data_IF_525097841964
#
_entry.id   IF_525097841964
#
_cell.length_a   1.000
_cell.length_b   1.000
_cell.length_c   1.000
_cell.angle_alpha   90.00
_cell.angle_beta   90.00
_cell.angle_gamma   90.00
#
_symmetry.space_group_name_H-M   'P 1'
#
loop_
_entity.id
_entity.type
_entity.pdbx_description
1 polymer ?
#
# COMPACT_ATOMS: atom_id res chain seq x y z
N UNK A 1 22.12 -18.79 24.83
CA UNK A 1 20.82 -17.81 24.38
C UNK A 1 20.33 -17.67 25.92
N UNK A 2 20.10 -16.26 26.72
CA UNK A 2 19.23 -16.29 27.93
C UNK A 2 18.07 -16.15 27.81
N UNK A 3 17.27 -16.27 26.51
CA UNK A 3 15.92 -15.95 26.40
C UNK A 3 15.34 -16.79 24.96
N UNK A 4 15.77 -18.31 24.59
CA UNK A 4 15.57 -18.44 23.43
C UNK A 4 13.94 -18.31 22.85
N UNK A 5 12.95 -18.80 23.77
CA UNK A 5 11.50 -18.39 23.30
C UNK A 5 12.08 -17.16 22.40
N UNK A 6 12.49 -16.49 22.16
CA UNK A 6 12.48 -14.97 21.07
C UNK A 6 12.37 -15.69 19.94
N UNK A 7 12.86 -16.72 19.55
CA UNK A 7 12.89 -17.35 18.62
C UNK A 7 11.73 -18.15 17.94
N UNK A 8 10.95 -18.24 18.95
CA UNK A 8 9.18 -18.47 18.60
C UNK A 8 8.33 -17.22 17.94
N UNK A 9 7.67 -17.61 17.04
CA UNK A 9 6.97 -17.00 16.21
C UNK A 9 5.79 -16.00 17.38
N UNK A 10 6.12 -14.32 17.11
CA UNK A 10 4.84 -13.65 17.60
C UNK A 10 6.10 -13.52 19.06
N UNK A 11 6.31 -14.20 19.96
CA UNK A 11 7.12 -13.97 20.92
C UNK A 11 7.80 -12.48 21.25
N UNK A 12 8.59 -12.82 20.25
CA UNK A 12 9.71 -11.64 20.14
C UNK A 12 8.82 -9.98 19.89
N UNK A 13 7.76 -9.96 19.19
CA UNK A 13 7.34 -8.83 19.14
C UNK A 13 6.11 -8.33 20.53
N UNK A 14 5.76 -9.35 21.27
CA UNK A 14 4.81 -8.89 22.24
C UNK A 14 5.88 -9.09 23.37
N UNK A 15 7.24 -9.82 23.68
CA UNK A 15 8.00 -9.13 24.77
C UNK A 15 8.55 -8.74 24.61
N UNK A 16 9.21 -8.04 23.73
CA UNK A 16 10.26 -6.99 23.53
C UNK A 16 9.68 -5.82 22.53
N UNK A 17 9.42 -5.68 21.43
CA UNK A 17 8.97 -4.56 20.39
C UNK A 17 7.57 -3.71 21.23
N UNK A 18 6.20 -4.56 21.27
CA UNK A 18 5.45 -3.99 21.88
C UNK A 18 5.96 -3.17 23.11
N UNK A 19 6.42 -3.54 24.13
CA UNK A 19 6.61 -2.52 25.76
C UNK A 19 7.33 -1.35 25.21
N UNK A 20 8.21 -1.59 24.01
CA UNK A 20 9.18 -0.55 23.41
C UNK A 20 8.62 0.25 22.74
N UNK A 21 8.06 0.30 22.15
CA UNK A 21 6.69 0.87 21.22
C UNK A 21 5.54 1.17 21.91
N UNK A 22 5.32 1.05 22.66
CA UNK A 22 4.24 1.61 23.87
C UNK A 22 4.99 3.03 24.42
N UNK A 23 6.34 2.59 25.00
CA UNK A 23 6.95 4.03 25.65
C UNK A 23 6.88 4.93 24.87
N UNK A 24 7.31 4.51 23.34
CA UNK A 24 8.22 5.70 22.54
C UNK A 24 6.53 6.34 22.39
N UNK A 25 5.60 5.58 21.86
CA UNK A 25 4.02 6.25 21.18
C UNK A 25 4.16 6.85 22.49
N UNK A 26 3.66 6.65 24.12
CA UNK A 26 3.74 7.48 25.00
C UNK A 26 4.12 9.23 25.20
N UNK A 27 5.54 9.08 24.69
CA UNK A 27 6.37 10.11 24.65
C UNK A 27 5.80 10.94 23.29
N UNK A 28 6.09 10.47 22.40
CA UNK A 28 5.82 11.36 20.78
C UNK A 28 4.25 11.85 21.17
N UNK A 29 3.35 11.18 21.70
CA UNK A 29 1.63 11.42 21.78
C UNK A 29 1.98 12.99 22.83
N UNK A 30 2.44 13.39 23.48
CA UNK A 30 2.96 14.41 24.21
C UNK A 30 3.10 15.54 23.09
N UNK A 31 4.21 15.08 22.60
CA UNK A 31 4.84 16.14 21.69
C UNK A 31 3.80 16.33 19.94
N UNK A 32 3.12 15.37 19.77
CA UNK A 32 2.64 14.94 18.90
C UNK A 32 1.39 14.13 18.81
N UNK A 33 0.24 14.83 19.08
CA UNK A 33 -0.70 14.09 19.14
C UNK A 33 -1.42 12.90 17.67
N UNK A 34 -1.07 14.17 16.53
CA UNK A 34 -1.81 13.84 15.54
C UNK A 34 -1.08 13.11 14.14
N UNK A 35 0.07 12.83 14.00
CA UNK A 35 1.00 12.24 13.06
C UNK A 35 0.98 10.56 13.29
N UNK A 36 0.60 9.69 12.19
CA UNK A 36 1.00 8.31 12.75
C UNK A 36 1.85 7.81 12.79
N UNK A 37 1.83 6.75 14.11
CA UNK A 37 2.86 6.16 14.22
C UNK A 37 2.92 4.53 13.62
N UNK A 38 3.95 4.51 12.91
CA UNK A 38 4.64 3.46 12.31
C UNK A 38 5.59 2.25 13.55
N UNK A 39 5.05 1.19 13.23
CA UNK A 39 5.51 0.06 13.62
C UNK A 39 5.49 -1.30 13.19
N UNK A 40 6.66 -2.01 13.25
CA UNK A 40 7.00 -2.96 12.59
C UNK A 40 6.93 -4.67 13.44
N UNK A 41 6.68 -5.40 12.61
CA UNK A 41 6.84 -6.75 13.45
C UNK A 41 8.15 -6.74 13.06
N UNK A 42 9.30 -8.13 13.94
CA UNK A 42 10.03 -9.13 13.40
C UNK A 42 10.11 -9.37 12.36
N UNK A 43 10.74 -9.08 11.54
CA UNK A 43 11.18 -8.99 9.69
C UNK A 43 11.12 -10.51 9.34
N UNK A 44 11.40 -12.22 10.44
CA UNK A 44 11.42 -13.31 9.93
C UNK A 44 10.08 -13.88 10.61
N UNK A 45 8.77 -13.61 11.14
CA UNK A 45 7.91 -14.03 11.20
C UNK A 45 7.10 -14.02 10.17
N UNK A 46 6.64 -14.84 10.06
CA UNK A 46 6.40 -15.34 8.34
C UNK A 46 5.01 -16.15 8.81
N UNK A 47 4.57 -16.44 10.07
CA UNK A 47 3.34 -16.94 10.44
C UNK A 47 2.11 -16.13 11.45
N UNK A 48 2.80 -15.38 12.13
CA UNK A 48 1.61 -13.88 12.95
C UNK A 48 2.47 -12.90 13.19
N UNK A 49 1.61 -11.27 13.13
CA UNK A 49 2.10 -10.40 14.09
C UNK A 49 1.78 -10.43 15.03
N UNK A 50 2.56 -10.10 16.63
CA UNK A 50 3.15 -11.02 17.95
C UNK A 50 2.05 -9.31 18.98
N UNK A 51 1.94 -8.37 18.20
CA UNK A 51 1.43 -7.09 19.16
C UNK A 51 -0.04 -8.06 19.62
N UNK A 52 -0.41 -7.59 20.95
CA UNK A 52 -1.74 -7.54 21.36
C UNK A 52 -3.10 -6.19 21.14
N UNK A 53 -2.24 -5.20 20.96
CA UNK A 53 -2.70 -3.77 20.18
C UNK A 53 -1.84 -3.12 19.86
N UNK A 54 -2.33 -1.87 19.42
CA UNK A 54 -1.81 -1.10 18.90
C UNK A 54 -0.71 -0.23 19.71
N UNK A 55 0.71 0.56 19.18
CA UNK A 55 1.25 1.23 20.23
C UNK A 55 0.13 2.25 20.54
N UNK A 56 0.14 2.25 22.35
CA UNK A 56 -0.20 3.11 23.11
C UNK A 56 -1.65 2.70 23.38
N UNK A 57 -1.59 1.78 23.35
CA UNK A 57 -3.15 1.10 23.26
C UNK A 57 -4.20 1.69 22.38
N UNK A 58 -5.86 0.86 22.22
CA UNK A 58 -6.54 0.90 21.26
C UNK A 58 -7.59 2.16 20.87
N UNK A 59 -7.05 3.32 21.78
CA UNK A 59 -7.31 4.93 21.56
C UNK A 59 -6.80 5.47 20.56
N UNK A 60 -5.38 4.04 19.63
CA UNK A 60 -4.56 5.30 19.04
C UNK A 60 -4.54 4.81 17.67
N UNK A 61 -5.46 3.46 17.79
CA UNK A 61 -5.92 3.10 16.06
C UNK A 61 -6.01 3.36 14.88
N UNK A 62 -6.74 4.65 14.88
CA UNK A 62 -6.76 5.45 13.77
C UNK A 62 -5.79 6.45 13.23
N UNK A 63 -4.14 6.33 14.38
CA UNK A 63 -2.95 6.57 14.13
C UNK A 63 -2.08 5.71 14.44
N UNK A 64 -2.16 4.77 14.30
CA UNK A 64 -1.08 3.47 13.96
C UNK A 64 -1.31 3.16 12.44
N UNK A 65 -0.41 2.60 12.15
CA UNK A 65 0.01 1.64 10.91
C UNK A 65 1.10 0.66 11.12
N UNK A 66 0.54 -0.84 10.90
CA UNK A 66 1.56 -1.76 11.17
C UNK A 66 2.00 -1.82 9.35
N UNK A 67 3.60 -1.66 9.69
CA UNK A 67 4.55 -1.38 8.80
C UNK A 67 5.13 -2.89 8.80
N UNK A 68 5.56 -3.62 7.54
CA UNK A 68 5.84 -5.24 7.19
C UNK A 68 6.76 -4.97 5.77
N UNK A 69 7.44 -5.85 5.68
CA UNK A 69 8.80 -5.84 4.89
C UNK A 69 8.26 -6.90 3.66
N UNK A 70 8.80 -7.38 2.67
CA UNK A 70 8.85 -8.74 2.17
C UNK A 70 9.88 -9.05 1.04
N UNK A 71 10.81 -9.38 1.82
CA UNK A 71 11.40 -10.61 1.29
C UNK A 71 11.77 -11.82 0.93
N UNK A 72 11.88 -12.61 -0.03
CA UNK A 72 12.72 -14.00 -0.12
C UNK A 72 13.99 -14.24 -0.71
N UNK A 73 14.67 -15.11 0.76
CA UNK A 73 14.07 -15.16 2.07
C UNK A 73 13.92 -13.42 3.02
N UNK A 74 13.09 -13.79 4.24
CA UNK A 74 12.76 -14.86 5.00
C UNK A 74 11.43 -15.18 4.94
N UNK A 75 10.73 -14.38 3.66
CA UNK A 75 9.52 -14.86 3.31
C UNK A 75 9.45 -15.31 3.08
N UNK A 76 8.12 -16.89 2.72
CA UNK A 76 8.16 -18.11 2.26
C UNK A 76 7.05 -17.47 0.81
N UNK A 77 6.14 -16.90 0.67
CA UNK A 77 5.54 -16.80 -0.38
C UNK A 77 4.60 -15.05 -0.25
N UNK A 78 4.31 -14.48 -1.18
CA UNK A 78 3.38 -13.35 -1.37
C UNK A 78 2.39 -13.29 -0.71
N UNK A 79 1.77 -14.73 -0.91
CA UNK A 79 0.59 -15.07 -0.62
C UNK A 79 0.10 -15.41 1.22
N UNK A 80 1.27 -16.32 1.43
CA UNK A 80 1.31 -16.61 2.95
C UNK A 80 1.55 -15.20 3.58
N UNK A 81 2.95 -14.01 3.38
CA UNK A 81 2.70 -12.93 3.73
C UNK A 81 1.69 -12.00 4.09
N UNK A 82 0.65 -11.65 2.91
CA UNK A 82 -0.20 -10.78 3.32
C UNK A 82 -1.09 -11.40 3.77
N UNK A 83 -1.21 -12.70 3.58
CA UNK A 83 -2.53 -13.21 4.65
C UNK A 83 -2.51 -13.19 6.15
N UNK A 84 -1.57 -13.29 6.97
CA UNK A 84 -0.75 -13.02 8.20
C UNK A 84 -0.65 -12.09 7.76
N UNK A 85 -0.06 -10.80 7.37
CA UNK A 85 -0.30 -9.63 7.85
C UNK A 85 -1.90 -9.00 7.92
N UNK A 86 -2.42 -9.55 7.13
CA UNK A 86 -4.15 -8.81 6.96
C UNK A 86 -5.01 -9.69 8.45
N UNK A 87 -4.77 -10.90 8.44
CA UNK A 87 -4.87 -11.13 10.06
C UNK A 87 -4.36 -10.61 11.17
N UNK A 88 -3.27 -9.43 11.30
CA UNK A 88 -3.04 -8.71 12.02
C UNK A 88 -3.80 -7.60 12.34
N UNK A 89 -3.61 -7.03 11.05
CA UNK A 89 -4.05 -5.96 11.02
C UNK A 89 -5.73 -5.78 11.23
N UNK A 90 -6.49 -6.91 11.07
CA UNK A 90 -7.94 -7.17 11.05
C UNK A 90 -7.67 -7.33 13.00
N UNK A 91 -7.11 -7.63 13.42
CA UNK A 91 -6.86 -7.96 14.84
C UNK A 91 -6.43 -6.62 15.66
N UNK A 92 -5.74 -5.87 15.09
CA UNK A 92 -5.40 -4.82 15.69
C UNK A 92 -6.12 -3.71 15.35
N UNK A 93 -7.07 -3.48 14.32
CA UNK A 93 -8.08 -2.27 13.72
C UNK A 93 -6.92 -1.05 13.07
N UNK A 94 -5.98 -1.62 12.38
CA UNK A 94 -5.37 -0.34 12.24
C UNK A 94 -5.12 0.01 11.01
N UNK A 95 -4.04 0.54 10.65
CA UNK A 95 -3.47 0.77 9.17
C UNK A 95 -2.30 -0.13 8.86
N UNK A 96 -2.47 -0.37 7.32
CA UNK A 96 -1.09 -1.10 7.24
C UNK A 96 -0.74 -0.61 5.91
N UNK A 97 0.78 -0.84 5.88
CA UNK A 97 1.57 -0.40 4.98
C UNK A 97 2.87 -1.66 4.35
N UNK A 98 3.48 -1.72 2.94
CA UNK A 98 4.57 -2.45 2.71
C UNK A 98 5.30 -1.61 2.55
N UNK A 99 6.16 -1.36 3.61
CA UNK A 99 7.50 -0.22 3.69
C UNK A 99 8.48 -0.75 3.50
N UNK A 100 8.71 -1.98 2.47
CA UNK A 100 10.13 -2.27 2.23
C UNK A 100 9.52 -3.74 1.56
N UNK A 101 9.92 -3.70 -0.09
CA UNK A 101 10.55 -4.86 -0.87
C UNK A 101 11.45 -4.59 -2.13
N UNK A 102 12.08 -5.59 -2.37
CA UNK A 102 13.16 -5.64 -3.18
C UNK A 102 12.65 -5.40 -4.56
N UNK A 103 13.08 -4.21 -4.95
CA UNK A 103 12.41 -3.57 -6.15
C UNK A 103 13.62 -4.49 -7.13
N UNK A 104 14.39 -4.59 -6.93
CA UNK A 104 15.98 -5.23 -7.78
C UNK A 104 16.29 -6.56 -7.97
N UNK A 105 15.44 -7.19 -7.34
CA UNK A 105 15.88 -8.95 -7.02
C UNK A 105 16.00 -9.26 -8.44
N UNK A 106 17.18 -9.91 -8.90
CA UNK A 106 17.88 -10.55 -9.47
C UNK A 106 17.14 -10.27 -10.96
N UNK A 107 16.56 -8.93 -11.42
CA UNK A 107 15.73 -9.00 -12.83
C UNK A 107 14.82 -9.98 -12.79
N UNK A 108 13.97 -10.27 -11.43
CA UNK A 108 13.07 -10.82 -11.71
C UNK A 108 11.69 -9.88 -11.30
N UNK A 109 11.33 -9.31 -12.26
CA UNK A 109 10.24 -8.21 -12.47
C UNK A 109 8.95 -8.72 -12.05
N UNK A 110 8.61 -10.39 -11.82
CA UNK A 110 7.12 -10.87 -11.96
C UNK A 110 7.30 -11.39 -10.96
N UNK A 111 8.69 -11.20 -9.17
CA UNK A 111 8.04 -10.96 -8.48
C UNK A 111 7.51 -9.89 -8.02
N UNK A 112 8.24 -8.65 -8.68
CA UNK A 112 7.75 -7.03 -8.20
C UNK A 112 6.24 -7.06 -8.92
N UNK A 113 5.93 -7.61 -10.00
CA UNK A 113 4.30 -7.31 -10.22
C UNK A 113 3.33 -8.10 -9.53
N UNK A 114 4.04 -9.65 -8.96
CA UNK A 114 3.42 -10.50 -7.78
C UNK A 114 2.54 -9.40 -6.92
N UNK A 115 3.91 -9.35 -5.89
CA UNK A 115 3.62 -7.90 -4.73
C UNK A 115 2.59 -6.85 -5.04
N UNK A 116 3.28 -6.43 -6.40
CA UNK A 116 2.36 -5.03 -6.73
C UNK A 116 0.93 -5.61 -6.70
N UNK A 117 0.40 -6.43 -7.39
CA UNK A 117 -0.74 -7.01 -7.71
C UNK A 117 -1.23 -7.51 -6.32
N UNK A 118 -0.84 -8.02 -5.67
CA UNK A 118 -1.13 -8.62 -4.21
C UNK A 118 -1.71 -6.73 -3.65
N UNK A 119 -0.52 -5.91 -3.42
CA UNK A 119 -1.07 -4.94 -2.70
C UNK A 119 -2.38 -4.57 -3.08
N UNK A 120 -2.31 -4.12 -4.29
CA UNK A 120 -3.66 -3.54 -4.77
C UNK A 120 -4.93 -4.54 -4.15
N UNK A 121 -4.98 -5.65 -4.31
CA UNK A 121 -6.20 -6.72 -3.95
C UNK A 121 -6.28 -6.88 -2.55
N UNK A 122 -5.41 -6.31 -1.84
CA UNK A 122 -5.45 -6.45 0.08
C UNK A 122 -5.19 -4.68 0.27
N UNK A 123 -5.43 -3.59 -0.71
CA UNK A 123 -5.78 -2.43 -0.23
C UNK A 123 -4.59 -1.42 0.37
N UNK A 124 -3.06 -2.45 0.04
CA UNK A 124 -2.31 -1.87 0.71
C UNK A 124 -1.51 -0.81 0.04
N UNK A 125 -0.91 -0.01 0.53
CA UNK A 125 0.47 0.91 0.32
C UNK A 125 1.49 0.07 0.22
N UNK A 126 2.47 0.85 -0.23
CA UNK A 126 3.59 0.23 -0.42
C UNK A 126 5.27 1.46 -0.61
N UNK A 127 6.17 0.86 -0.26
CA UNK A 127 7.21 1.90 -0.84
C UNK A 127 8.12 0.62 -1.08
N UNK A 128 9.32 0.75 -2.30
CA UNK A 128 10.07 -0.27 -2.74
C UNK A 128 11.22 -0.06 -2.56
N UNK A 129 11.83 -1.19 -2.42
CA UNK A 129 13.78 -0.81 -1.93
C UNK A 129 14.11 -1.09 -3.37
N UNK A 130 15.33 -0.12 -3.89
CA UNK A 130 15.21 1.09 -3.51
C UNK A 130 15.23 2.37 -5.05
N UNK A 131 15.43 3.25 -4.39
CA UNK A 131 15.06 4.26 -5.22
C UNK A 131 16.84 3.89 -6.35
N UNK A 132 17.77 3.84 -5.77
CA UNK A 132 18.83 4.55 -6.86
C UNK A 132 20.01 3.63 -5.40
N UNK A 133 20.67 2.97 -5.58
CA UNK A 133 21.65 2.68 -4.88
C UNK A 133 23.13 3.45 -5.27
N UNK A 134 23.40 4.38 -3.85
CA UNK A 134 24.19 5.60 -3.87
C UNK A 134 25.33 4.97 -3.78
N UNK A 135 25.73 3.51 -3.05
CA UNK A 135 26.83 3.09 -2.88
C UNK A 135 26.93 1.70 -2.48
N UNK A 136 27.66 0.90 -3.24
CA UNK A 136 27.65 -0.52 -3.23
C UNK A 136 28.71 -1.13 -2.16
N UNK A 137 28.80 -1.46 -0.94
CA UNK A 137 27.42 -2.57 -0.79
C UNK A 137 26.46 -1.67 0.41
N UNK A 138 26.93 -0.86 0.78
CA UNK A 138 26.16 -0.08 1.98
C UNK A 138 24.97 0.19 1.85
N UNK A 139 24.34 1.10 0.35
CA UNK A 139 23.24 1.13 0.75
C UNK A 139 22.27 0.44 -0.36
N UNK A 140 23.01 -0.54 -0.83
CA UNK A 140 21.79 -0.89 -2.03
C UNK A 140 22.79 -2.03 -2.71
N UNK A 141 21.75 -3.20 -3.37
CA UNK A 141 22.06 -4.24 -4.10
C UNK A 141 22.53 -3.51 -5.93
N UNK A 142 22.93 -3.78 -6.62
CA UNK A 142 23.16 -3.14 -8.01
C UNK A 142 22.28 -2.99 -8.88
N UNK A 143 20.92 -3.42 -8.51
CA UNK A 143 19.71 -3.08 -9.59
C UNK A 143 18.53 -3.02 -8.89
N UNK A 144 18.03 -1.50 -8.97
CA UNK A 144 17.10 -0.35 -8.55
C UNK A 144 16.46 0.06 -9.64
N UNK A 145 15.31 1.15 -9.64
CA UNK A 145 14.73 1.82 -10.54
C UNK A 145 15.54 2.57 -11.40
N UNK A 146 16.91 3.45 -10.30
CA UNK A 146 17.90 3.84 -11.37
C UNK A 146 19.00 3.17 -10.90
N UNK A 147 20.14 2.40 -11.62
CA UNK A 147 21.41 2.01 -11.52
C UNK A 147 22.57 2.78 -10.79
N UNK A 148 23.69 2.64 -10.07
CA UNK A 148 24.58 3.27 -9.79
C UNK A 148 25.12 4.69 -10.38
N UNK A 149 24.93 4.72 -12.03
CA UNK A 149 25.26 5.49 -12.89
C UNK A 149 24.21 6.51 -13.39
N UNK A 150 23.12 6.27 -12.76
CA UNK A 150 21.67 6.98 -13.02
C UNK A 150 20.81 7.03 -14.10
N UNK A 151 21.45 5.83 -15.00
CA UNK A 151 20.38 5.30 -16.06
C UNK A 151 19.45 4.74 -15.42
N UNK A 152 18.25 5.07 -16.04
CA UNK A 152 16.38 4.40 -15.68
C UNK A 152 16.56 2.80 -16.43
N UNK A 153 16.37 2.07 -15.16
CA UNK A 153 15.78 0.54 -15.77
C UNK A 153 14.70 0.96 -16.45
N UNK A 154 13.85 1.30 -17.60
CA UNK A 154 12.88 1.44 -18.07
C UNK A 154 11.35 0.41 -17.92
N UNK A 155 12.22 -1.08 -17.53
CA UNK A 155 11.20 -1.84 -17.49
C UNK A 155 10.33 -2.09 -16.20
N UNK A 156 11.63 -1.69 -15.15
CA UNK A 156 11.14 -1.10 -13.48
C UNK A 156 10.20 -0.22 -13.42
N UNK A 157 10.83 0.91 -14.06
CA UNK A 157 9.82 2.05 -14.11
C UNK A 157 8.30 1.90 -14.63
N UNK A 158 8.29 0.79 -16.32
CA UNK A 158 6.95 0.40 -16.56
C UNK A 158 6.37 -0.18 -15.20
N UNK A 159 6.77 -1.34 -14.51
CA UNK A 159 6.37 -1.81 -13.65
C UNK A 159 5.57 -1.12 -12.78
N UNK A 160 6.12 -0.13 -12.02
CA UNK A 160 6.32 0.95 -10.94
C UNK A 160 5.44 2.06 -10.89
N UNK A 161 5.45 2.82 -12.78
CA UNK A 161 4.21 3.51 -13.00
C UNK A 161 2.78 2.46 -13.52
N UNK A 162 1.93 3.44 -12.25
CA UNK A 162 1.12 2.42 -11.78
C UNK A 162 -0.58 3.75 -11.83
N UNK A 163 -1.72 3.40 -12.56
CA UNK A 163 -2.73 4.36 -12.35
C UNK A 163 -3.21 3.62 -10.92
N UNK A 164 -3.10 4.71 -9.83
CA UNK A 164 -4.04 4.46 -8.64
C UNK A 164 -4.70 5.63 -7.90
N UNK A 165 -5.82 5.38 -6.85
CA UNK A 165 -6.43 6.35 -6.38
C UNK A 165 -5.88 6.95 -5.48
N UNK A 166 -5.61 8.07 -5.13
CA UNK A 166 -4.51 9.15 -4.49
C UNK A 166 -5.17 9.32 -3.32
N UNK A 167 -6.59 9.13 -3.68
CA UNK A 167 -7.76 9.93 -2.44
C UNK A 167 -9.12 9.43 -2.74
N UNK A 168 -9.60 9.07 -1.87
CA UNK A 168 -11.15 8.33 -1.88
C UNK A 168 -11.94 8.69 -1.44
N UNK A 169 -13.15 9.89 -2.18
CA UNK A 169 -14.21 10.57 -1.36
C UNK A 169 -15.51 8.86 -0.77
N UNK A 170 -14.85 8.10 -0.39
CA UNK A 170 -15.62 6.88 0.33
C UNK A 170 -14.84 5.87 1.07
N UNK A 171 -15.69 4.67 1.33
CA UNK A 171 -14.77 3.13 1.47
C UNK A 171 -14.46 2.60 0.65
N UNK A 172 -12.63 2.53 0.14
CA UNK A 172 -12.49 1.43 -1.26
C UNK A 172 -12.89 0.08 -0.70
N UNK A 173 -13.36 -0.19 -1.77
CA UNK A 173 -13.49 -1.96 -1.68
C UNK A 173 -12.81 -2.99 -2.70
N UNK A 174 -12.26 -2.09 -3.57
CA UNK A 174 -11.13 -2.92 -5.19
C UNK A 174 -10.68 -1.64 -5.80
N UNK A 175 -9.35 -2.08 -5.75
CA UNK A 175 -8.48 -1.30 -6.74
C UNK A 175 -7.34 -2.41 -7.63
N UNK A 176 -7.63 -2.14 -9.14
CA UNK A 176 -6.99 -2.94 -9.65
C UNK A 176 -6.16 -1.76 -10.97
N UNK A 177 -4.70 -2.10 -11.23
CA UNK A 177 -4.11 -2.02 -12.88
C UNK A 177 -3.85 -2.73 -12.95
N UNK A 178 -4.17 -2.87 -14.46
CA UNK A 178 -3.27 -4.51 -15.56
C UNK A 178 -2.17 -3.58 -16.00
N UNK A 179 -0.77 -3.70 -15.81
CA UNK A 179 0.41 -3.07 -16.45
C UNK A 179 0.52 -3.31 -17.53
N UNK A 180 -0.28 -4.34 -18.57
CA UNK A 180 -0.05 -4.32 -20.25
C UNK A 180 -1.09 -3.69 -20.61
N UNK A 181 -2.23 -2.99 -20.62
CA UNK A 181 -3.24 -2.73 -20.96
C UNK A 181 -3.44 -0.86 -20.70
N UNK A 182 -2.83 -1.24 -19.52
CA UNK A 182 -3.19 0.35 -18.64
C UNK A 182 -4.33 0.21 -18.04
N UNK A 183 -5.13 -0.51 -18.30
CA UNK A 183 -6.64 -0.22 -17.63
C UNK A 183 -6.68 -0.51 -16.29
N UNK A 184 -7.31 0.87 -15.36
CA UNK A 184 -7.05 0.73 -14.05
C UNK A 184 -8.99 0.49 -13.67
N UNK A 185 -9.11 0.09 -12.95
CA UNK A 185 -11.08 0.30 -11.77
C UNK A 185 -10.29 0.05 -10.35
N UNK A 186 -11.28 1.40 -9.92
CA UNK A 186 -11.57 1.56 -8.98
C UNK A 186 -13.23 1.53 -7.92
N UNK A 187 -13.53 0.37 -7.27
CA UNK A 187 -15.04 0.63 -6.63
C UNK A 187 -14.56 1.11 -4.94
N UNK A 188 -15.31 1.93 -4.59
CA UNK A 188 -15.73 2.19 -3.61
C UNK A 188 -17.31 2.96 -3.45
N UNK A 189 -17.42 2.29 -1.55
CA UNK A 189 -19.15 2.34 -1.34
C UNK A 189 -18.61 3.78 -0.57
N UNK A 190 -20.43 4.62 -0.50
CA UNK A 190 -20.02 5.60 -0.09
C UNK A 190 -20.14 5.90 1.11
N UNK A 191 -19.62 6.36 2.17
CA UNK A 191 -19.17 6.04 3.36
C UNK A 191 -19.45 7.79 3.83
N UNK A 192 -20.97 7.60 5.09
CA UNK A 192 -20.71 9.44 5.57
C UNK A 192 -19.97 9.91 6.56
N UNK A 193 -18.56 8.82 7.05
CA UNK A 193 -17.60 8.97 8.02
C UNK A 193 -16.72 10.08 7.11
N UNK A 194 -16.64 9.83 5.88
CA UNK A 194 -15.81 10.38 5.08
C UNK A 194 -16.25 11.78 4.13
N UNK A 195 -15.69 13.04 4.56
CA UNK A 195 -16.07 14.72 4.34
C UNK A 195 -15.31 14.81 2.75
N UNK A 196 -14.86 13.80 2.45
CA UNK A 196 -14.47 14.45 0.93
C UNK A 196 -15.50 14.40 0.36
N UNK A 197 -15.36 15.06 -0.96
CA UNK A 197 -16.15 15.16 -1.99
C UNK A 197 -15.54 14.70 -3.41
N UNK A 198 -14.53 14.00 -3.05
CA UNK A 198 -13.88 14.38 -4.26
C UNK A 198 -12.73 12.90 -4.57
N UNK A 199 -12.96 12.00 -5.27
CA UNK A 199 -12.03 11.01 -5.31
C UNK A 199 -10.82 11.16 -6.79
N UNK A 200 -9.70 11.32 -6.55
CA UNK A 200 -8.51 11.50 -7.05
C UNK A 200 -7.63 10.67 -7.21
N UNK A 201 -7.86 9.93 -8.80
CA UNK A 201 -7.16 9.27 -9.39
C UNK A 201 -5.57 9.61 -10.37
N UNK A 202 -4.42 9.45 -10.16
CA UNK A 202 -3.38 9.39 -10.83
C UNK A 202 -3.84 8.58 -11.78
N UNK A 203 -3.25 8.97 -13.44
CA UNK A 203 -3.16 7.98 -14.58
C UNK A 203 -1.94 7.80 -14.99
N UNK A 204 -1.33 6.45 -15.02
CA UNK A 204 -0.47 5.96 -15.72
C UNK A 204 -0.30 5.90 -17.54
N UNK A 205 0.22 7.17 -18.39
CA UNK A 205 -0.28 7.24 -19.60
C UNK A 205 -0.70 8.57 -20.42
N UNK A 206 -0.71 8.51 -21.50
CA UNK A 206 -1.21 9.80 -21.91
C UNK A 206 -2.61 9.80 -21.82
N UNK A 207 -3.07 10.94 -22.54
CA UNK A 207 -4.12 12.30 -22.30
C UNK A 207 -5.24 11.39 -22.86
N UNK A 208 -5.29 11.08 -23.31
CA UNK A 208 -6.46 10.14 -24.30
C UNK A 208 -6.81 8.86 -24.03
N UNK A 209 -7.40 9.21 -22.15
CA UNK A 209 -8.27 7.94 -22.10
C UNK A 209 -9.67 8.28 -22.11
N UNK A 210 -10.48 6.71 -21.61
CA UNK A 210 -11.51 7.19 -21.13
C UNK A 210 -11.93 6.63 -20.37
N UNK A 211 -13.01 7.39 -19.28
CA UNK A 211 -13.47 7.01 -18.13
C UNK A 211 -14.86 6.99 -18.36
N UNK A 212 -15.30 5.73 -17.72
CA UNK A 212 -16.78 5.40 -17.31
C UNK A 212 -16.82 5.07 -15.76
N UNK A 213 -17.65 5.98 -15.19
CA UNK A 213 -18.32 6.00 -13.94
C UNK A 213 -19.83 4.98 -13.96
N UNK A 214 -19.98 4.42 -13.20
CA UNK A 214 -21.01 3.47 -12.75
C UNK A 214 -21.58 4.36 -10.80
N UNK A 215 -22.64 4.23 -10.75
CA UNK A 215 -24.15 4.70 -11.62
C UNK A 215 -23.79 5.80 -12.16
N UNK A 216 -23.89 6.02 -13.67
CA UNK A 216 -22.89 7.21 -13.97
C UNK A 216 -24.34 8.29 -14.62
N UNK A 217 -25.41 8.40 -13.95
CA UNK A 217 -26.19 9.53 -13.54
C UNK A 217 -25.96 10.07 -12.66
N UNK A 218 -25.16 9.53 -11.40
CA UNK A 218 -25.17 9.90 -10.26
C UNK A 218 -23.48 10.67 -10.16
N UNK A 219 -22.35 9.87 -11.11
CA UNK A 219 -21.44 10.20 -10.69
C UNK A 219 -20.26 10.80 -12.00
N UNK A 220 -19.94 11.68 -11.74
CA UNK A 220 -19.77 13.12 -12.88
C UNK A 220 -17.86 12.75 -12.64
N UNK A 221 -16.79 13.03 -13.67
CA UNK A 221 -15.90 13.01 -14.03
C UNK A 221 -15.52 14.17 -14.54
N UNK A 222 -13.77 14.81 -13.90
CA UNK A 222 -13.09 15.64 -14.99
C UNK A 222 -11.71 15.44 -15.19
N UNK A 223 -11.09 15.40 -15.91
CA UNK A 223 -9.51 15.66 -15.86
C UNK A 223 -9.09 17.27 -15.06
N UNK A 224 -8.17 16.60 -14.52
CA UNK A 224 -7.18 17.76 -14.07
C UNK A 224 -5.53 17.48 -14.69
N UNK A 225 -5.42 18.63 -15.47
CA UNK A 225 -4.34 18.19 -15.97
C UNK A 225 -3.91 17.12 -16.82
N UNK A 226 -2.38 16.56 -16.93
CA UNK A 226 -2.77 15.01 -18.20
C UNK A 226 -2.80 14.16 -17.48
N UNK A 227 -2.04 13.95 -16.26
CA UNK A 227 -2.38 12.78 -15.59
C UNK A 227 -3.28 12.10 -14.06
N UNK A 228 -4.02 13.74 -14.14
CA UNK A 228 -5.56 13.24 -13.18
C UNK A 228 -6.60 13.43 -13.09
N UNK A 229 -7.74 12.07 -12.88
CA UNK A 229 -9.08 12.44 -13.05
C UNK A 229 -9.55 12.86 -11.65
N UNK A 230 -10.43 13.74 -11.42
CA UNK A 230 -10.56 13.82 -10.49
C UNK A 230 -13.06 13.63 -10.56
N UNK A 231 -13.08 12.22 -9.96
CA UNK A 231 -14.20 12.12 -9.83
C UNK A 231 -14.96 12.51 -8.36
N UNK A 232 -16.58 12.96 -8.75
CA UNK A 232 -17.37 13.64 -7.58
C UNK A 232 -18.90 12.75 -7.94
N UNK A 233 -19.69 12.66 -6.90
CA UNK A 233 -20.42 11.50 -6.84
C UNK A 233 -21.52 12.76 -5.97
N UNK A 234 -22.86 12.49 -6.04
CA UNK A 234 -23.43 13.28 -5.30
C UNK A 234 -25.39 12.53 -5.11
N UNK A 235 -25.79 12.80 -4.80
CA UNK A 235 -27.01 12.22 -4.04
C UNK A 235 -27.23 10.50 -3.93
N UNK A 236 -25.95 10.09 -3.65
CA UNK A 236 -25.93 8.68 -3.56
C UNK A 236 -26.43 8.20 -1.88
N UNK A 237 -27.36 7.17 -1.49
CA UNK A 237 -27.50 6.70 -0.48
C UNK A 237 -25.87 6.23 0.28
N UNK A 238 -26.07 6.19 1.59
CA UNK A 238 -24.82 5.45 1.82
C UNK A 238 -24.87 4.09 1.97
N UNK A 239 -23.72 3.73 1.64
CA UNK A 239 -22.97 1.90 0.97
C UNK A 239 -23.67 2.07 -0.21
N UNK A 240 -24.14 2.75 -1.36
CA UNK A 240 -24.23 3.08 -2.62
C UNK A 240 -22.79 2.60 -3.22
N UNK A 241 -22.66 1.78 -4.21
CA UNK A 241 -20.99 1.43 -4.89
C UNK A 241 -20.95 2.55 -5.86
N UNK A 242 -20.00 3.01 -5.88
CA UNK A 242 -19.28 3.51 -7.07
C UNK A 242 -17.95 2.87 -8.42
N UNK A 243 -18.33 2.56 -9.31
CA UNK A 243 -17.29 2.20 -10.09
C UNK A 243 -16.59 2.92 -11.18
N UNK A 244 -15.72 3.12 -10.88
CA UNK A 244 -14.74 4.11 -12.14
C UNK A 244 -13.83 2.83 -12.29
N UNK A 245 -13.86 2.93 -14.27
CA UNK A 245 -12.77 2.94 -14.87
C UNK A 245 -12.02 3.26 -15.94
N UNK A 246 -11.28 3.41 -15.97
CA UNK A 246 -9.89 4.06 -16.99
C UNK A 246 -9.17 2.76 -17.85
N UNK A 247 -9.95 3.29 -19.57
CA UNK A 247 -9.08 2.24 -20.67
C UNK A 247 -7.99 3.53 -21.24
N UNK A 248 -7.47 2.83 -22.04
CA UNK A 248 -6.50 3.88 -23.17
C UNK A 248 -8.35 3.75 -24.23
N UNK A 249 -8.17 4.98 -25.51
CA UNK A 249 -9.03 5.20 -26.12
C UNK A 249 -8.97 3.93 -27.27
N UNK A 250 -7.31 3.50 -27.72
CA UNK A 250 -7.05 2.59 -28.59
C UNK A 250 -7.79 1.29 -28.64
N UNK A 251 -8.36 0.90 -27.13
CA UNK A 251 -8.73 -0.76 -27.07
C UNK A 251 -9.93 -0.53 -27.01
N UNK A 252 -10.85 0.32 -27.49
CA UNK A 252 -12.49 0.51 -27.67
C UNK A 252 -12.73 -0.14 -29.15
N UNK A 253 -11.76 -0.98 -29.81
CA UNK A 253 -12.09 -1.12 -31.41
C UNK A 253 -12.21 -2.81 -31.45
#
# INVERSE_FOLDING_TARGET
>A
MRHPELLVPCVADRRNLQPAYDRVAQELRKADPDHCLFFESITWDDVCVGFTDVPGGPAWRNKSVLSYHFYRPPQVSVELDFAVIMKGLDRLQCGGMLTEFDVGQKGDHSLVEDILKKADEELQSWIGWEYKPFRHPKTGFDRSLWDADGQLDRRMANTLSRSYAQVVAGTTTRMHYDTDTRAFTLQYTVNPRVSLNETVIYLDGPSDFVVRCDPSDAVSYRARGLFTVVVTHSRLPTGATITVTVTAKSQQL
#
